data_IF_646465453134
#
_entry.id   IF_646465453134
#
_cell.length_a   1.000
_cell.length_b   1.000
_cell.length_c   1.000
_cell.angle_alpha   90.00
_cell.angle_beta   90.00
_cell.angle_gamma   90.00
#
_symmetry.space_group_name_H-M   'P 1'
#
loop_
_entity.id
_entity.type
_entity.pdbx_description
1 polymer ?
#
# COMPACT_ATOMS: atom_id res chain seq x y z
N UNK A 1 29.93 27.90 27.27
CA UNK A 1 28.89 26.89 27.80
C UNK A 1 28.58 26.08 26.71
N UNK A 2 29.11 24.51 26.55
CA UNK A 2 28.88 23.97 25.33
C UNK A 2 28.05 23.00 25.97
N UNK A 3 27.00 22.55 25.07
CA UNK A 3 25.28 21.40 25.62
C UNK A 3 26.10 20.65 24.57
N UNK A 4 26.44 19.49 25.60
CA UNK A 4 26.54 18.03 25.30
C UNK A 4 25.56 17.55 24.36
N UNK A 5 25.70 16.71 23.16
CA UNK A 5 25.26 15.70 22.43
C UNK A 5 25.25 15.10 22.63
N UNK A 6 23.88 14.21 23.80
CA UNK A 6 23.77 13.20 23.98
C UNK A 6 23.63 11.87 22.99
N UNK A 7 24.32 10.91 22.42
CA UNK A 7 23.51 9.95 21.70
C UNK A 7 22.24 9.19 22.23
N UNK A 8 21.80 8.86 20.79
CA UNK A 8 20.47 8.55 21.04
C UNK A 8 20.98 6.92 21.63
N UNK A 9 20.49 6.21 22.69
CA UNK A 9 21.04 4.92 22.68
C UNK A 9 20.33 3.81 21.63
N UNK A 10 21.62 2.49 20.97
CA UNK A 10 20.66 2.13 20.09
C UNK A 10 19.52 1.10 20.31
N UNK A 11 19.31 1.42 19.38
CA UNK A 11 17.93 0.08 19.94
C UNK A 11 17.97 -1.41 20.37
N UNK A 12 17.47 -1.45 21.63
CA UNK A 12 17.54 -2.85 22.24
C UNK A 12 17.65 -4.05 21.18
N UNK A 13 18.01 -5.17 20.66
CA UNK A 13 17.36 -6.16 19.99
C UNK A 13 16.41 -6.92 20.38
N UNK A 14 15.42 -6.85 18.97
CA UNK A 14 13.80 -7.51 19.22
C UNK A 14 14.08 -8.75 20.45
N UNK A 15 13.19 -8.52 21.30
CA UNK A 15 13.18 -9.99 22.01
C UNK A 15 12.75 -11.35 21.24
N UNK A 16 13.24 -12.32 21.47
CA UNK A 16 13.11 -13.57 20.49
C UNK A 16 11.68 -13.94 20.27
N UNK A 17 10.65 -13.59 19.23
CA UNK A 17 9.68 -13.83 18.97
C UNK A 17 8.49 -12.96 18.67
N UNK A 18 9.58 -11.13 18.85
CA UNK A 18 8.82 -10.27 18.64
C UNK A 18 8.48 -10.12 16.94
N UNK A 19 7.00 -9.87 16.69
CA UNK A 19 6.54 -9.26 15.20
C UNK A 19 6.99 -8.07 15.05
N UNK A 20 8.42 -7.46 14.69
CA UNK A 20 8.74 -6.34 14.39
C UNK A 20 8.38 -6.03 12.66
N UNK A 21 7.87 -4.89 12.62
CA UNK A 21 7.64 -4.11 11.20
C UNK A 21 8.25 -2.64 11.06
N UNK A 22 9.24 -2.98 10.00
CA UNK A 22 9.38 -1.94 9.33
C UNK A 22 9.06 -0.85 8.81
N UNK A 23 9.27 0.51 8.60
CA UNK A 23 9.15 1.63 7.54
C UNK A 23 9.66 2.93 7.65
N UNK A 24 10.17 3.12 6.13
CA UNK A 24 10.70 3.96 6.02
C UNK A 24 10.33 5.05 5.96
N UNK A 25 10.65 6.71 6.40
CA UNK A 25 10.41 7.89 6.45
C UNK A 25 9.55 8.31 5.28
N UNK A 26 8.47 8.93 5.77
CA UNK A 26 7.04 9.33 5.35
C UNK A 26 6.32 8.16 4.76
N UNK A 27 6.47 6.83 5.00
CA UNK A 27 5.18 6.21 5.13
C UNK A 27 4.50 5.92 6.81
N UNK A 28 3.37 5.88 6.28
CA UNK A 28 2.46 6.17 7.61
C UNK A 28 2.18 4.83 7.56
N UNK A 29 2.04 3.80 8.38
CA UNK A 29 1.32 2.36 8.47
C UNK A 29 0.80 2.31 9.89
N UNK A 30 0.24 3.49 10.41
CA UNK A 30 -0.47 3.63 12.07
C UNK A 30 -1.55 2.90 11.86
N UNK A 31 -2.86 2.78 10.91
CA UNK A 31 -3.84 2.63 10.55
C UNK A 31 -4.18 1.43 10.46
N UNK A 32 -2.49 0.31 9.91
CA UNK A 32 -2.88 -0.93 9.83
C UNK A 32 -2.24 -1.79 11.16
N UNK A 33 -1.56 -0.98 12.10
CA UNK A 33 -0.66 -1.64 13.37
C UNK A 33 -2.28 -1.17 14.35
N UNK A 34 -2.51 -0.26 14.10
CA UNK A 34 -3.63 0.05 15.03
C UNK A 34 -4.80 -1.05 15.14
N UNK A 35 -5.15 -1.45 13.35
CA UNK A 35 -5.82 -2.63 13.41
C UNK A 35 -5.59 -4.53 13.72
N UNK A 36 -4.31 -4.39 14.22
CA UNK A 36 -3.37 -5.22 14.75
C UNK A 36 -4.19 -5.29 15.93
N UNK A 37 -3.70 -4.32 16.62
CA UNK A 37 -3.38 -4.03 18.05
C UNK A 37 -5.24 -4.22 18.61
N UNK A 38 -6.05 -3.67 18.09
CA UNK A 38 -7.39 -3.78 17.94
C UNK A 38 -7.98 -5.40 17.73
N UNK A 39 -7.77 -6.16 16.80
CA UNK A 39 -8.33 -7.30 16.76
C UNK A 39 -7.44 -8.27 17.64
N UNK A 40 -6.60 -7.90 18.92
CA UNK A 40 -5.71 -8.81 19.61
C UNK A 40 -4.74 -9.63 19.17
N UNK A 41 -4.39 -9.58 17.96
CA UNK A 41 -3.26 -10.31 17.00
C UNK A 41 -2.43 -10.77 18.03
N UNK A 42 -1.85 -12.03 17.75
CA UNK A 42 -0.43 -12.36 17.96
C UNK A 42 0.39 -12.65 17.12
N UNK A 43 1.85 -12.83 17.46
CA UNK A 43 2.34 -11.91 18.50
C UNK A 43 2.42 -10.38 18.58
N UNK A 44 2.76 -10.13 19.33
CA UNK A 44 2.60 -8.34 19.96
C UNK A 44 3.43 -8.07 18.60
N UNK A 45 2.65 -6.75 17.88
CA UNK A 45 3.28 -6.34 17.03
C UNK A 45 4.37 -5.12 17.47
N UNK A 46 5.72 -4.95 17.04
CA UNK A 46 6.38 -3.84 17.21
C UNK A 46 6.64 -3.28 16.02
N UNK A 47 7.17 -1.97 16.18
CA UNK A 47 7.03 -1.31 14.75
C UNK A 47 8.48 -0.53 15.15
N UNK A 48 9.61 -0.29 14.23
CA UNK A 48 10.76 0.37 13.86
C UNK A 48 10.83 1.29 12.33
N UNK A 49 10.90 2.78 12.68
CA UNK A 49 12.02 3.43 11.89
C UNK A 49 13.08 2.95 11.47
N UNK A 50 12.71 2.46 9.76
CA UNK A 50 14.35 2.16 9.39
C UNK A 50 14.70 3.20 7.96
N UNK A 51 15.84 4.03 8.40
CA UNK A 51 16.95 4.71 6.83
C UNK A 51 16.10 3.43 5.66
N UNK A 52 15.91 4.74 4.47
CA UNK A 52 15.41 4.36 3.53
C UNK A 52 16.67 3.22 2.97
N UNK A 53 17.73 3.79 3.04
CA UNK A 53 18.90 3.09 2.73
C UNK A 53 19.24 1.55 3.24
N UNK A 54 18.85 1.53 4.14
CA UNK A 54 19.12 0.37 5.58
C UNK A 54 17.71 -0.63 5.30
N UNK A 55 16.84 -0.58 4.78
CA UNK A 55 15.71 -1.14 4.65
C UNK A 55 16.21 -2.90 4.57
N UNK A 56 16.93 -2.98 3.21
CA UNK A 56 17.54 -4.34 3.01
C UNK A 56 18.16 -5.20 4.02
N UNK A 57 19.21 -4.68 4.80
CA UNK A 57 19.98 -5.08 6.05
C UNK A 57 19.14 -5.04 6.92
N UNK A 58 18.44 -3.90 7.05
CA UNK A 58 17.35 -4.53 8.48
C UNK A 58 16.75 -6.09 8.40
N UNK A 59 16.25 -6.60 6.98
CA UNK A 59 15.36 -7.36 6.39
C UNK A 59 16.29 -8.22 7.07
N UNK A 60 17.66 -8.35 6.23
CA UNK A 60 18.93 -9.50 6.24
C UNK A 60 19.19 -10.24 7.96
N UNK A 61 19.14 -8.91 8.55
CA UNK A 61 19.71 -9.23 9.88
C UNK A 61 18.43 -9.43 10.47
N UNK A 62 17.56 -9.70 10.58
CA UNK A 62 16.38 -10.17 10.98
C UNK A 62 15.96 -8.89 11.93
N UNK A 63 16.17 -7.57 12.11
CA UNK A 63 16.05 -6.63 12.89
C UNK A 63 14.20 -6.25 12.55
N UNK A 64 13.73 -6.32 11.53
CA UNK A 64 12.47 -6.60 11.30
C UNK A 64 12.62 -7.83 10.32
N UNK A 65 10.32 -8.26 10.87
CA UNK A 65 10.50 -9.38 9.68
C UNK A 65 9.54 -8.75 8.46
N UNK A 66 9.01 -7.68 8.56
CA UNK A 66 8.82 -7.29 7.17
C UNK A 66 9.07 -5.64 7.03
N UNK A 67 8.92 -5.05 6.00
CA UNK A 67 8.90 -3.89 5.98
C UNK A 67 8.30 -3.21 5.13
N UNK A 68 8.31 -1.59 5.12
CA UNK A 68 7.38 -0.70 4.45
C UNK A 68 7.89 -0.33 3.87
N UNK A 69 8.66 -0.24 2.30
CA UNK A 69 9.49 0.32 1.55
C UNK A 69 8.52 1.60 0.09
N UNK A 70 9.77 2.55 -0.49
CA UNK A 70 9.30 2.90 -1.26
C UNK A 70 10.59 2.19 -2.37
N UNK A 71 10.00 1.89 -3.66
CA UNK A 71 11.01 1.49 -4.80
C UNK A 71 10.93 2.48 -5.93
N UNK A 72 11.91 2.11 -6.75
CA UNK A 72 12.37 3.12 -7.49
C UNK A 72 12.71 4.51 -7.86
N UNK A 73 12.77 4.55 -6.23
CA UNK A 73 13.32 5.96 -6.13
C UNK A 73 14.92 5.99 -5.85
N UNK A 74 15.50 5.60 -4.74
CA UNK A 74 16.93 5.59 -4.92
C UNK A 74 17.53 5.23 -6.38
N UNK A 75 19.03 5.35 -7.13
CA UNK A 75 19.55 4.83 -8.11
C UNK A 75 19.78 3.59 -7.62
N UNK A 76 19.12 2.57 -8.55
CA UNK A 76 19.81 1.06 -8.19
C UNK A 76 18.78 0.64 -7.46
N UNK A 77 17.73 1.27 -6.83
CA UNK A 77 16.51 0.51 -6.34
C UNK A 77 15.70 -0.29 -7.63
N UNK A 78 15.14 -2.29 -6.76
CA UNK A 78 15.37 -2.77 -7.46
C UNK A 78 13.43 -2.44 -8.22
N UNK A 79 12.87 -2.93 -9.73
CA UNK A 79 11.69 -2.88 -9.34
C UNK A 79 10.99 -3.73 -8.42
N UNK A 80 9.52 -3.88 -8.40
CA UNK A 80 8.71 -4.78 -8.10
C UNK A 80 9.02 -6.19 -8.27
N UNK A 81 9.52 -6.40 -9.48
CA UNK A 81 9.56 -7.64 -10.38
C UNK A 81 10.50 -8.32 -9.85
N UNK A 82 11.75 -7.47 -10.10
CA UNK A 82 12.87 -8.21 -9.68
C UNK A 82 13.30 -8.07 -7.62
N UNK A 83 12.59 -7.88 -6.87
CA UNK A 83 12.45 -7.62 -5.90
C UNK A 83 11.46 -9.00 -5.85
N UNK A 84 10.68 -9.38 -6.07
CA UNK A 84 9.72 -10.79 -6.40
C UNK A 84 10.59 -11.44 -6.33
N UNK A 85 11.84 -11.75 -6.76
CA UNK A 85 13.03 -12.92 -7.15
C UNK A 85 13.32 -13.49 -6.09
N UNK A 86 13.83 -12.51 -5.27
CA UNK A 86 14.32 -12.36 -4.05
C UNK A 86 13.68 -12.58 -2.62
N UNK A 87 12.47 -12.15 -3.06
CA UNK A 87 11.17 -11.48 -1.43
C UNK A 87 10.13 -11.72 -1.34
N UNK A 88 9.42 -12.30 -0.65
CA UNK A 88 7.94 -11.66 -0.77
C UNK A 88 7.58 -10.10 -1.06
N UNK A 89 6.97 -9.35 -1.89
CA UNK A 89 6.26 -8.70 -1.98
C UNK A 89 4.81 -8.04 -2.46
N UNK A 90 4.34 -6.90 -1.32
CA UNK A 90 2.76 -6.80 -1.97
C UNK A 90 2.38 -5.37 -2.18
N UNK A 91 2.01 -4.71 -3.32
CA UNK A 91 2.25 -3.22 -3.79
C UNK A 91 1.13 -3.00 -3.00
N UNK A 92 0.83 -1.74 -2.58
CA UNK A 92 -0.15 -0.80 -1.30
C UNK A 92 -0.42 0.34 -2.26
N UNK A 93 0.19 0.99 -2.79
CA UNK A 93 -0.52 2.22 -3.12
C UNK A 93 0.88 2.63 -4.00
N UNK A 94 0.74 3.56 -4.94
CA UNK A 94 1.79 4.32 -5.89
C UNK A 94 2.01 6.22 -5.06
N UNK A 95 2.86 7.04 -4.77
CA UNK A 95 2.91 7.81 -4.27
C UNK A 95 2.96 8.50 -5.38
N UNK A 96 2.53 10.30 -5.42
CA UNK A 96 2.94 10.91 -6.36
C UNK A 96 4.29 12.16 -5.85
N UNK A 97 4.85 12.38 -6.87
CA UNK A 97 6.22 13.21 -7.05
C UNK A 97 5.58 14.57 -6.81
N UNK A 98 6.12 15.45 -5.81
CA UNK A 98 5.78 16.51 -5.79
C UNK A 98 7.29 17.69 -5.92
N UNK A 99 7.01 18.97 -6.32
CA UNK A 99 8.46 19.52 -6.44
C UNK A 99 7.89 20.74 -5.25
N UNK A 100 8.72 20.86 -4.07
CA UNK A 100 9.05 21.15 -2.74
C UNK A 100 9.77 22.69 -3.48
N UNK A 101 9.09 23.42 -3.11
CA UNK A 101 9.46 25.04 -3.43
C UNK A 101 9.38 25.93 -2.32
N UNK A 102 9.95 27.49 -2.21
CA UNK A 102 9.88 28.04 -1.21
C UNK A 102 8.42 29.01 -1.76
N UNK A 103 7.77 29.51 -0.68
CA UNK A 103 6.76 29.78 -0.32
C UNK A 103 6.86 31.44 -1.39
N UNK A 104 8.08 32.15 -1.85
CA UNK A 104 8.60 33.34 -2.50
C UNK A 104 8.43 32.91 -3.88
N UNK A 105 8.81 31.88 -4.31
CA UNK A 105 9.07 31.19 -5.75
C UNK A 105 7.68 31.13 -6.27
N UNK A 106 8.08 31.81 -7.57
CA UNK A 106 7.31 32.41 -8.80
C UNK A 106 6.35 31.31 -9.00
N UNK A 107 7.07 29.77 -9.25
CA UNK A 107 6.32 28.82 -9.81
C UNK A 107 4.48 28.48 -8.46
N UNK A 108 5.10 28.96 -7.29
CA UNK A 108 3.99 28.99 -6.74
C UNK A 108 2.55 29.60 -6.85
N UNK A 109 2.51 30.17 -8.10
CA UNK A 109 1.02 30.78 -8.69
C UNK A 109 0.44 29.49 -9.71
N UNK A 110 1.35 28.49 -10.06
CA UNK A 110 0.62 27.40 -10.44
C UNK A 110 -0.16 26.24 -9.42
N UNK A 111 -0.97 25.35 -9.71
CA UNK A 111 -1.68 24.71 -9.06
C UNK A 111 -1.05 23.28 -9.32
N UNK A 112 -0.37 23.06 -10.09
CA UNK A 112 0.68 21.76 -10.68
C UNK A 112 1.81 22.24 -11.91
N UNK A 113 2.81 21.85 -12.11
CA UNK A 113 3.53 21.74 -12.82
C UNK A 113 4.29 20.45 -13.33
N UNK A 114 4.55 20.50 -14.67
CA UNK A 114 5.51 19.37 -15.46
C UNK A 114 7.37 19.84 -14.84
N UNK A 115 7.80 18.59 -15.36
CA UNK A 115 9.02 18.50 -15.13
C UNK A 115 9.92 19.26 -16.01
N UNK A 116 9.23 19.49 -17.41
CA UNK A 116 9.60 20.77 -17.79
C UNK A 116 9.52 22.00 -17.61
N UNK A 117 8.37 22.86 -17.13
CA UNK A 117 8.40 24.06 -16.63
C UNK A 117 9.27 24.17 -15.51
N UNK A 118 9.26 23.42 -14.38
CA UNK A 118 10.43 23.11 -12.91
C UNK A 118 11.45 23.57 -13.85
N UNK A 119 11.61 22.62 -14.81
CA UNK A 119 13.43 22.68 -14.92
C UNK A 119 13.56 23.96 -16.26
N UNK A 120 12.70 24.70 -16.98
CA UNK A 120 13.02 25.77 -17.65
C UNK A 120 13.24 27.40 -16.62
N UNK A 121 11.93 26.95 -15.45
CA UNK A 121 11.71 28.48 -14.84
C UNK A 121 12.63 28.34 -13.50
N UNK A 122 13.61 26.91 -13.35
CA UNK A 122 14.14 27.06 -11.99
C UNK A 122 15.39 26.00 -12.24
N UNK A 123 16.51 26.37 -11.05
CA UNK A 123 17.48 25.19 -11.57
C UNK A 123 16.89 23.99 -10.00
N UNK A 124 16.53 23.01 -10.10
CA UNK A 124 16.02 21.97 -9.31
C UNK A 124 17.55 21.37 -8.54
N UNK A 125 17.23 20.93 -7.37
CA UNK A 125 18.46 20.21 -6.61
C UNK A 125 18.74 19.35 -7.28
N UNK A 126 19.94 18.94 -7.23
CA UNK A 126 20.20 17.17 -7.70
C UNK A 126 18.76 15.91 -6.76
N UNK A 127 18.64 15.10 -7.48
CA UNK A 127 18.00 13.89 -7.05
C UNK A 127 18.03 13.39 -5.49
N UNK A 128 17.18 14.12 -4.45
CA UNK A 128 17.68 14.19 -3.44
C UNK A 128 17.66 12.34 -2.39
N UNK A 129 18.51 12.36 -1.79
CA UNK A 129 17.88 11.12 -1.01
C UNK A 129 17.00 11.04 0.11
N UNK A 130 16.17 10.48 0.70
CA UNK A 130 15.02 10.55 1.22
C UNK A 130 15.24 10.47 2.75
N UNK A 131 16.61 9.96 3.38
CA UNK A 131 17.20 10.05 4.44
C UNK A 131 17.84 11.69 4.99
N UNK A 132 18.33 11.93 3.91
CA UNK A 132 18.57 13.74 3.43
C UNK A 132 17.51 14.57 3.60
N UNK A 133 16.46 14.67 3.22
CA UNK A 133 15.27 15.11 2.52
C UNK A 133 15.21 16.48 3.16
N UNK A 134 15.81 16.36 4.95
CA UNK A 134 15.29 17.70 5.65
C UNK A 134 16.23 18.75 5.05
N UNK A 135 17.15 18.59 4.73
CA UNK A 135 18.67 19.09 3.82
C UNK A 135 17.93 19.78 2.82
N UNK A 136 17.21 18.64 2.06
CA UNK A 136 16.81 19.25 0.93
C UNK A 136 15.95 20.37 0.39
N UNK A 137 14.93 19.89 1.81
CA UNK A 137 13.48 20.70 2.02
C UNK A 137 14.19 22.66 2.80
N UNK A 138 15.16 22.45 3.32
CA UNK A 138 16.14 23.90 4.15
C UNK A 138 16.64 24.54 3.05
N UNK A 139 17.45 24.25 1.99
CA UNK A 139 17.72 24.77 0.71
C UNK A 139 16.72 25.00 -0.12
N UNK A 140 15.59 24.21 -0.07
CA UNK A 140 14.51 24.81 -1.04
C UNK A 140 13.64 26.13 -0.45
N UNK A 141 13.65 25.95 0.99
CA UNK A 141 13.01 27.16 1.71
C UNK A 141 14.25 28.17 1.77
N UNK A 142 15.61 28.13 1.67
CA UNK A 142 16.52 29.04 1.52
C UNK A 142 16.71 29.76 0.12
N UNK A 143 15.84 29.12 -0.93
CA UNK A 143 15.95 29.96 -2.17
C UNK A 143 16.88 28.92 -3.34
N UNK A 144 17.93 28.22 -2.75
CA UNK A 144 19.03 27.28 -3.30
C UNK A 144 18.39 26.63 -5.02
N UNK A 145 16.93 26.12 -4.51
CA UNK A 145 16.25 26.01 -5.46
C UNK A 145 15.13 24.70 -5.34
N UNK A 146 14.42 24.62 -6.09
CA UNK A 146 13.41 23.50 -6.12
C UNK A 146 13.74 21.71 -5.54
N UNK A 147 13.19 21.47 -4.72
CA UNK A 147 13.70 19.73 -4.64
C UNK A 147 12.22 18.74 -4.93
N UNK A 148 12.50 17.91 -5.68
CA UNK A 148 11.79 16.68 -5.90
C UNK A 148 11.83 16.15 -5.12
N UNK A 149 10.21 15.54 -4.11
CA UNK A 149 10.12 14.52 -3.37
C UNK A 149 9.45 13.58 -3.64
N UNK A 150 9.21 12.57 -3.25
CA UNK A 150 7.24 11.57 -3.08
C UNK A 150 6.76 12.35 -1.94
N UNK A 151 5.56 12.73 -2.48
CA UNK A 151 4.33 13.64 -1.57
C UNK A 151 4.51 13.21 -0.31
N UNK A 152 4.31 12.10 0.39
CA UNK A 152 4.65 11.62 1.71
C UNK A 152 5.83 12.20 2.19
N UNK A 153 6.89 12.13 1.91
CA UNK A 153 8.13 12.73 2.31
C UNK A 153 8.67 14.02 2.49
N UNK A 154 7.74 14.94 1.03
CA UNK A 154 7.69 16.36 1.72
C UNK A 154 6.43 16.56 2.62
N UNK A 155 5.42 16.02 2.78
CA UNK A 155 4.51 16.62 3.93
C UNK A 155 5.34 16.42 5.44
N UNK A 156 6.08 15.22 5.63
CA UNK A 156 7.04 14.79 6.97
C UNK A 156 7.86 16.22 7.06
N UNK A 157 8.52 16.81 6.09
CA UNK A 157 9.33 17.47 6.32
C UNK A 157 8.71 19.35 5.72
N UNK A 158 7.19 19.38 5.87
CA UNK A 158 6.64 20.54 5.66
C UNK A 158 6.91 21.43 6.67
N UNK A 159 7.20 22.95 6.45
CA UNK A 159 7.14 24.09 6.77
C UNK A 159 6.95 25.69 6.45
N UNK A 160 6.77 26.16 7.27
CA UNK A 160 5.50 27.67 6.60
C UNK A 160 6.36 28.32 5.65
N UNK A 161 7.72 28.40 5.06
CA UNK A 161 8.25 29.07 4.30
C UNK A 161 8.86 28.23 3.00
N UNK A 162 7.93 26.71 3.15
CA UNK A 162 7.97 26.26 1.72
C UNK A 162 6.55 25.51 1.26
N UNK A 163 6.22 25.31 -0.26
CA UNK A 163 4.86 24.96 -0.29
C UNK A 163 5.40 24.06 -1.33
N UNK A 164 4.48 22.78 -2.03
CA UNK A 164 4.88 22.08 -2.81
C UNK A 164 3.31 21.98 -3.68
N UNK A 165 4.09 21.63 -5.13
CA UNK A 165 3.15 21.33 -6.11
C UNK A 165 3.01 20.34 -6.82
N UNK A 166 1.97 19.18 -7.44
CA UNK A 166 2.32 18.06 -8.05
C UNK A 166 2.98 18.09 -9.25
N UNK A 167 3.82 16.98 -9.75
CA UNK A 167 4.33 17.14 -10.76
C UNK A 167 3.40 15.67 -11.46
N UNK A 168 2.67 16.28 -12.22
CA UNK A 168 1.77 15.82 -13.46
C UNK A 168 2.55 14.50 -14.55
N UNK A 169 3.48 14.96 -15.11
CA UNK A 169 4.65 14.06 -15.35
C UNK A 169 5.40 13.23 -15.41
N UNK A 170 6.00 13.46 -13.86
CA UNK A 170 6.79 12.56 -13.04
C UNK A 170 5.92 11.24 -12.88
N UNK A 171 6.67 10.32 -12.77
CA UNK A 171 6.70 8.64 -12.72
C UNK A 171 6.24 8.61 -11.27
N UNK A 172 5.03 7.82 -10.79
CA UNK A 172 4.76 7.60 -9.63
C UNK A 172 5.49 6.13 -8.88
N UNK A 173 5.95 6.30 -7.54
CA UNK A 173 6.91 5.83 -6.51
C UNK A 173 5.75 5.03 -6.05
N UNK A 174 6.20 3.42 -6.51
CA UNK A 174 5.31 2.28 -5.44
C UNK A 174 6.17 2.30 -4.46
N UNK A 175 5.05 2.18 -3.47
CA UNK A 175 4.91 1.69 -1.45
C UNK A 175 4.44 0.61 -1.85
N UNK A 176 5.71 -0.10 -1.10
CA UNK A 176 5.23 -2.13 -0.83
C UNK A 176 5.37 -2.36 0.07
N UNK A 177 5.07 -3.26 0.88
CA UNK A 177 5.88 -4.38 2.23
C UNK A 177 6.25 -5.03 1.68
N UNK A 178 7.36 -5.39 2.06
CA UNK A 178 8.42 -6.69 1.52
C UNK A 178 8.65 -7.32 2.78
N UNK A 179 8.83 -8.55 2.59
CA UNK A 179 9.27 -9.98 3.69
C UNK A 179 10.29 -10.72 3.33
N UNK A 180 11.51 -11.19 3.61
CA UNK A 180 12.37 -12.55 3.24
C UNK A 180 11.24 -13.76 2.86
N UNK A 181 12.32 -14.46 1.55
CA UNK A 181 11.62 -15.44 1.42
C UNK A 181 11.96 -16.18 2.77
N UNK A 182 11.59 -17.79 2.90
CA UNK A 182 12.19 -18.61 3.93
C UNK A 182 12.23 -18.30 5.48
N UNK A 183 10.94 -17.54 5.81
CA UNK A 183 10.54 -17.37 7.33
C UNK A 183 10.09 -19.09 7.47
N UNK A 184 10.39 -19.20 8.91
CA UNK A 184 9.53 -20.42 9.61
C UNK A 184 8.19 -20.82 9.24
N UNK A 185 7.86 -21.26 9.90
CA UNK A 185 5.74 -21.58 9.52
C UNK A 185 5.25 -20.89 10.03
N UNK A 186 5.62 -20.14 11.05
CA UNK A 186 4.99 -19.49 12.38
C UNK A 186 4.80 -18.17 11.79
N UNK A 187 6.29 -17.28 11.39
CA UNK A 187 6.70 -16.14 10.50
C UNK A 187 5.85 -15.79 9.67
N UNK A 188 5.84 -17.14 8.57
CA UNK A 188 5.27 -16.77 7.43
C UNK A 188 3.73 -16.58 7.43
N UNK A 189 3.09 -17.10 8.39
CA UNK A 189 1.53 -16.84 8.86
C UNK A 189 1.34 -16.34 9.49
N UNK A 190 2.52 -15.51 10.40
CA UNK A 190 2.65 -13.97 11.11
C UNK A 190 2.24 -13.03 10.34
N UNK A 191 3.12 -12.75 8.91
CA UNK A 191 3.03 -12.35 7.96
C UNK A 191 1.82 -12.22 6.95
N UNK A 192 1.32 -13.37 6.96
CA UNK A 192 0.23 -13.43 5.69
C UNK A 192 -0.90 -13.16 7.04
N UNK A 193 -1.23 -13.39 8.15
CA UNK A 193 -2.45 -12.32 8.95
C UNK A 193 -1.84 -11.11 8.67
N UNK A 194 -1.17 -10.55 8.96
CA UNK A 194 -0.62 -8.72 8.38
C UNK A 194 -0.91 -8.28 7.43
N UNK A 195 -0.46 -9.37 6.29
CA UNK A 195 -1.04 -8.75 4.94
C UNK A 195 -2.37 -9.06 4.73
N UNK A 196 -3.46 -9.58 5.37
CA UNK A 196 -4.56 -9.88 5.28
C UNK A 196 -5.51 -8.52 6.00
N UNK A 197 -4.75 -8.08 6.66
CA UNK A 197 -5.12 -6.26 7.48
C UNK A 197 -5.01 -5.24 6.54
N UNK A 198 -3.53 -5.21 5.77
CA UNK A 198 -3.14 -4.54 4.83
C UNK A 198 -4.14 -4.37 3.59
N UNK A 199 -4.33 -5.20 3.13
CA UNK A 199 -5.40 -5.29 1.87
C UNK A 199 -7.17 -5.54 2.71
N UNK A 200 -7.12 -4.91 3.92
CA UNK A 200 -8.30 -4.53 4.19
C UNK A 200 -9.16 -5.93 4.40
N UNK A 201 -8.69 -7.18 4.24
CA UNK A 201 -9.79 -8.06 4.61
C UNK A 201 -10.40 -7.79 6.04
N UNK A 202 -11.80 -8.06 6.16
CA UNK A 202 -12.97 -7.81 7.53
C UNK A 202 -12.48 -9.46 7.76
N UNK A 203 -12.89 -9.76 9.27
CA UNK A 203 -12.56 -11.03 9.37
C UNK A 203 -13.37 -12.25 9.59
N UNK A 204 -14.67 -11.66 8.98
CA UNK A 204 -15.51 -12.93 8.45
C UNK A 204 -15.28 -13.32 7.10
N UNK A 205 -13.82 -13.13 6.53
CA UNK A 205 -12.97 -13.64 5.66
C UNK A 205 -12.28 -15.15 5.99
N UNK A 206 -12.46 -15.02 7.17
CA UNK A 206 -11.27 -16.73 7.11
C UNK A 206 -12.12 -17.28 6.78
N UNK A 207 -11.60 -17.87 5.35
CA UNK A 207 -11.69 -19.05 4.36
C UNK A 207 -11.11 -20.29 5.54
N UNK A 208 -11.90 -21.05 6.06
CA UNK A 208 -11.52 -22.44 6.56
C UNK A 208 -10.67 -23.10 5.41
N UNK A 209 -9.13 -23.45 5.80
CA UNK A 209 -8.79 -24.24 4.91
C UNK A 209 -9.08 -25.65 4.46
N UNK A 210 -9.50 -26.03 3.77
CA UNK A 210 -9.92 -27.65 2.91
C UNK A 210 -9.21 -28.25 3.97
N UNK A 211 -10.13 -28.89 4.75
CA UNK A 211 -8.83 -30.24 5.52
C UNK A 211 -8.95 -31.46 4.27
N UNK A 212 -7.67 -31.49 3.85
CA UNK A 212 -7.10 -32.83 3.19
C UNK A 212 -7.34 -33.80 4.13
N UNK A 213 -8.78 -34.63 4.05
CA UNK A 213 -8.81 -35.91 4.59
C UNK A 213 -9.30 -36.73 3.62
N UNK A 214 -7.70 -37.15 3.05
CA UNK A 214 -8.04 -38.97 2.26
C UNK A 214 -8.44 -39.68 3.18
N UNK A 215 -9.78 -40.40 2.77
CA UNK A 215 -9.97 -41.80 2.86
C UNK A 215 -10.74 -42.03 1.83
N UNK A 216 -10.16 -43.25 1.36
CA UNK A 216 -10.71 -44.22 0.10
C UNK A 216 -11.24 -45.01 0.79
N UNK A 217 -12.93 -45.39 -0.07
CA UNK A 217 -13.58 -46.60 0.56
C UNK A 217 -14.37 -47.14 -0.98
N UNK A 218 -13.53 -47.63 -1.94
CA UNK A 218 -14.30 -48.35 -2.78
C UNK A 218 -15.55 -49.51 -2.59
N UNK A 219 -15.89 -49.69 -3.19
CA UNK A 219 -16.89 -51.22 -2.88
C UNK A 219 -18.20 -51.10 -2.28
N UNK A 220 -19.56 -50.96 -2.74
CA UNK A 220 -20.30 -52.41 -3.02
C UNK A 220 -21.86 -51.56 -3.70
N UNK A 221 -21.87 -52.38 -4.66
CA UNK A 221 -22.89 -53.13 -5.30
C UNK A 221 -24.55 -52.42 -4.95
N UNK A 222 -24.90 -52.37 -6.18
CA UNK A 222 -25.83 -53.47 -6.94
C UNK A 222 -27.55 -53.65 -6.16
N UNK A 223 -28.06 -53.33 -7.24
CA UNK A 223 -29.39 -54.08 -7.54
C UNK A 223 -30.63 -53.47 -6.84
N UNK A 224 -31.42 -53.25 -7.75
CA UNK A 224 -33.25 -53.14 -7.34
C UNK A 224 -33.87 -52.11 -8.32
N UNK A 225 -34.16 -52.38 -9.44
CA UNK A 225 -35.21 -52.61 -10.56
C UNK A 225 -36.08 -52.60 -10.09
N UNK A 226 -36.68 -51.52 -11.08
CA UNK A 226 -38.30 -51.85 -11.50
C UNK A 226 -39.45 -51.57 -11.04
N UNK A 227 -40.31 -50.68 -11.53
CA UNK A 227 -41.09 -50.77 -12.37
C UNK A 227 -42.42 -49.46 -11.94
N UNK A 228 -42.66 -48.91 -12.97
CA UNK A 228 -43.80 -48.73 -14.11
C UNK A 228 -44.45 -47.56 -13.63
N UNK A 229 -44.52 -46.70 -15.08
CA UNK A 229 -45.94 -46.59 -15.92
C UNK A 229 -47.45 -45.84 -14.74
N UNK A 230 -47.24 -44.90 -15.56
CA UNK A 230 -48.30 -44.57 -16.92
C UNK A 230 -49.26 -43.23 -16.23
N UNK A 231 -49.70 -42.84 -17.19
CA UNK A 231 -50.56 -42.01 -17.79
C UNK A 231 -51.33 -41.03 -16.85
N UNK A 232 -51.70 -39.65 -17.92
CA UNK A 232 -52.79 -38.74 -17.83
C UNK A 232 -52.24 -37.33 -18.00
N UNK A 233 -52.50 -36.51 -19.12
CA UNK A 233 -52.98 -35.95 -20.29
C UNK A 233 -54.50 -34.96 -19.97
N UNK A 234 -53.70 -34.36 -20.38
CA UNK A 234 -54.21 -33.21 -21.10
C UNK A 234 -54.75 -31.82 -20.30
N UNK A 235 -54.73 -30.71 -20.77
CA UNK A 235 -55.02 -29.99 -21.67
C UNK A 235 -54.63 -28.48 -21.56
N UNK A 236 -54.13 -28.00 -22.46
CA UNK A 236 -54.81 -26.40 -23.72
C UNK A 236 -55.13 -25.23 -22.55
N UNK A 237 -54.73 -24.25 -22.89
CA UNK A 237 -55.45 -22.65 -23.84
C UNK A 237 -54.71 -21.85 -23.22
N UNK A 238 -54.00 -20.99 -24.36
CA UNK A 238 -53.98 -19.56 -24.45
C UNK A 238 -55.39 -19.13 -24.59
N UNK A 239 -55.53 -17.67 -24.95
CA UNK A 239 -55.02 -16.91 -25.22
C UNK A 239 -55.23 -15.57 -24.65
N UNK A 240 -54.62 -13.65 -24.98
CA UNK A 240 -54.93 -12.60 -24.45
C UNK A 240 -54.23 -11.87 -24.12
N UNK A 241 -53.59 -10.97 -25.06
CA UNK A 241 -53.60 -9.64 -25.03
C UNK A 241 -54.11 -8.23 -24.79
N UNK A 242 -53.06 -7.43 -24.58
CA UNK A 242 -53.95 -6.07 -24.42
C UNK A 242 -52.84 -5.11 -23.91
N UNK A 243 -52.22 -4.47 -24.84
CA UNK A 243 -51.37 -3.04 -25.06
C UNK A 243 -52.42 -2.34 -25.79
N UNK A 244 -52.08 -0.58 -25.68
CA UNK A 244 -51.83 0.34 -24.50
C UNK A 244 -52.78 1.05 -24.68
N UNK A 245 -52.45 2.68 -24.14
CA UNK A 245 -51.76 3.92 -25.01
C UNK A 245 -51.62 4.78 -23.93
N UNK A 246 -50.27 5.22 -24.88
CA UNK A 246 -49.99 6.95 -24.82
C UNK A 246 -51.14 8.12 -24.08
N UNK A 247 -50.06 8.93 -23.71
CA UNK A 247 -50.41 10.48 -23.42
C UNK A 247 -49.58 11.11 -22.97
N UNK A 248 -48.83 12.28 -22.98
CA UNK A 248 -48.87 13.54 -23.46
C UNK A 248 -49.25 14.68 -22.76
N UNK A 249 -48.14 15.29 -22.91
CA UNK A 249 -48.14 17.17 -22.82
C UNK A 249 -47.68 17.56 -21.64
N UNK A 250 -46.57 18.29 -22.18
CA UNK A 250 -46.43 19.49 -22.56
C UNK A 250 -46.16 20.67 -21.47
N UNK A 251 -44.66 21.19 -21.63
CA UNK A 251 -44.93 22.74 -21.12
C UNK A 251 -44.71 23.76 -20.23
N UNK A 252 -43.75 24.47 -19.90
CA UNK A 252 -43.46 25.91 -20.15
C UNK A 252 -42.65 26.09 -18.50
N UNK A 253 -41.50 26.13 -18.82
CA UNK A 253 -41.05 27.88 -19.05
C UNK A 253 -41.10 29.00 -17.77
N UNK A 254 -39.65 29.87 -17.56
CA UNK A 254 -39.75 31.06 -16.92
C UNK A 254 -39.56 30.94 -15.01
N UNK A 255 -38.45 31.88 -14.99
CA UNK A 255 -37.70 32.63 -15.31
C UNK A 255 -36.40 32.68 -14.73
#
# INVERSE_FOLDING_TARGET
MTAADTPTPPSEPAEPGAFTVGYVPGVMPGKWFDRWRERRMHPVLENALVPAAEWRSALDAAAVTACFVRLGWAPGDPSLEDLRATHNAVHLYDELQVAVLSTDDLLTVLDSLTLAQLTEESTPQAHADIDDAAMAVELAAAGVGPVVLPMSVARLHARKDVTFRELTDAPTVPVVLVWPRGLDDEGEDTVQRFVGIVRGRKESSGREAPRNGGRNKAEARDQGRRAASSAGKRGAAKPGRGRPPRGGGVRRKRS
#
